data_IF_044179514539
#
_entry.id   IF_044179514539
#
_cell.length_a   1.000
_cell.length_b   1.000
_cell.length_c   1.000
_cell.angle_alpha   90.00
_cell.angle_beta   90.00
_cell.angle_gamma   90.00
#
_symmetry.space_group_name_H-M   'P 1'
#
loop_
_entity.id
_entity.type
_entity.pdbx_description
1 polymer ?
#
# COMPACT_ATOMS: atom_id res chain seq x y z
N UNK A 1 -11.75 -7.92 37.04
CA UNK A 1 -11.13 -8.77 37.62
C UNK A 1 -10.44 -9.79 35.98
N UNK A 2 -10.48 -9.98 34.82
CA UNK A 2 -9.84 -10.36 33.50
C UNK A 2 -8.82 -9.58 33.56
N UNK A 3 -9.10 -7.96 33.60
CA UNK A 3 -7.70 -7.67 33.03
C UNK A 3 -6.44 -7.95 34.12
N UNK A 4 -6.96 -8.07 35.24
CA UNK A 4 -5.66 -8.23 36.49
C UNK A 4 -4.81 -9.63 36.11
N UNK A 5 -5.89 -10.55 36.06
CA UNK A 5 -5.45 -11.75 35.08
C UNK A 5 -4.78 -12.21 33.81
N UNK A 6 -4.92 -10.91 33.28
CA UNK A 6 -3.98 -10.88 31.88
C UNK A 6 -2.65 -10.25 32.15
N UNK A 7 -2.55 -9.31 32.96
CA UNK A 7 -1.39 -8.84 33.56
C UNK A 7 -0.34 -9.66 34.18
N UNK A 8 -1.18 -10.54 34.94
CA UNK A 8 -0.50 -11.60 35.78
C UNK A 8 -0.15 -12.71 34.75
N UNK A 9 -0.57 -13.14 33.49
CA UNK A 9 0.15 -13.85 32.62
C UNK A 9 0.92 -13.23 31.79
N UNK A 10 0.60 -12.10 31.35
CA UNK A 10 1.88 -11.33 30.96
C UNK A 10 3.31 -11.07 31.73
N UNK A 11 3.48 -11.27 32.29
CA UNK A 11 4.33 -11.15 34.12
C UNK A 11 4.70 -12.53 33.94
N UNK A 12 4.12 -13.40 34.04
CA UNK A 12 4.38 -15.14 34.22
C UNK A 12 5.39 -15.30 32.78
N UNK A 13 4.37 -15.09 31.76
CA UNK A 13 5.43 -15.37 30.67
C UNK A 13 6.62 -14.47 30.35
N UNK A 14 7.12 -13.40 30.96
CA UNK A 14 8.04 -12.55 30.27
C UNK A 14 8.10 -12.10 29.21
N UNK A 15 7.10 -11.56 28.64
CA UNK A 15 6.95 -11.43 27.42
C UNK A 15 7.50 -9.93 26.94
N UNK A 16 8.46 -9.80 26.35
CA UNK A 16 9.36 -8.49 25.94
C UNK A 16 8.78 -7.43 25.49
N UNK A 17 7.78 -7.42 25.28
CA UNK A 17 6.34 -6.18 24.69
C UNK A 17 6.55 -4.90 25.34
N UNK A 18 6.79 -3.69 25.00
CA UNK A 18 6.58 -2.61 25.20
C UNK A 18 5.20 -2.38 24.82
N UNK A 19 4.67 -2.49 23.66
CA UNK A 19 3.11 -2.26 22.76
C UNK A 19 2.11 -2.41 23.70
N UNK A 20 1.33 -1.61 23.77
CA UNK A 20 0.45 -1.78 24.47
C UNK A 20 -1.13 -2.52 23.63
N UNK A 21 -1.56 -3.28 24.42
CA UNK A 21 -2.68 -3.80 23.31
C UNK A 21 -3.71 -2.42 23.05
N UNK A 22 -4.67 -2.55 21.48
CA UNK A 22 -5.26 -1.23 21.09
C UNK A 22 -6.21 -1.81 20.63
N UNK A 23 -7.51 -1.15 21.02
CA UNK A 23 -8.88 -1.64 20.98
C UNK A 23 -9.29 -1.39 19.44
N UNK A 24 -10.20 -2.33 18.81
CA UNK A 24 -10.42 -1.81 17.30
C UNK A 24 -11.41 -0.42 17.24
N UNK A 25 -11.93 -0.27 16.19
CA UNK A 25 -12.82 0.34 15.45
C UNK A 25 -13.06 -0.03 14.05
N UNK A 26 -14.69 -0.29 13.91
CA UNK A 26 -14.70 -1.50 12.88
C UNK A 26 -14.67 -0.71 11.70
N UNK A 27 -15.00 0.71 11.73
CA UNK A 27 -14.86 1.29 10.92
C UNK A 27 -13.96 2.12 10.04
N UNK A 28 -12.86 1.46 11.01
CA UNK A 28 -11.02 1.77 9.94
C UNK A 28 -10.49 0.79 10.08
N UNK A 29 -10.36 0.21 8.68
CA UNK A 29 -9.46 -0.37 8.87
C UNK A 29 -7.55 -0.49 9.48
N UNK A 30 -7.33 0.96 9.44
CA UNK A 30 -5.87 1.05 10.05
C UNK A 30 -6.10 0.55 11.84
N UNK A 31 -7.43 0.53 12.24
CA UNK A 31 -7.50 0.34 13.38
C UNK A 31 -7.17 -1.04 13.73
N UNK A 32 -7.93 -1.23 13.18
CA UNK A 32 -8.12 -3.42 12.96
C UNK A 32 -6.87 -3.79 13.24
N UNK A 33 -5.93 -3.16 12.07
CA UNK A 33 -4.66 -3.74 11.72
C UNK A 33 -3.77 -3.55 12.77
N UNK A 34 -3.69 -2.55 13.58
CA UNK A 34 -3.15 -2.14 14.95
C UNK A 34 -3.41 -2.24 16.24
N UNK A 35 -4.60 -3.14 16.33
CA UNK A 35 -5.24 -4.07 16.79
C UNK A 35 -4.76 -5.16 16.65
N UNK A 36 -4.47 -5.97 15.45
CA UNK A 36 -4.12 -7.26 15.69
C UNK A 36 -2.48 -7.19 15.56
N UNK A 37 -2.41 -6.84 14.55
CA UNK A 37 -0.36 -6.08 15.45
C UNK A 37 -0.22 -6.08 17.01
N UNK A 38 -1.07 -5.63 17.55
CA UNK A 38 -0.54 -5.20 19.19
C UNK A 38 -1.03 -7.13 19.85
N UNK A 39 -2.26 -7.14 19.31
CA UNK A 39 -3.04 -8.74 20.08
C UNK A 39 -1.90 -9.63 19.50
N UNK A 40 -1.22 -9.92 18.48
CA UNK A 40 -0.32 -11.32 17.91
C UNK A 40 0.76 -11.28 18.83
N UNK A 41 1.51 -10.32 19.73
CA UNK A 41 2.76 -10.61 20.44
C UNK A 41 1.89 -10.86 21.42
N UNK A 42 0.90 -10.88 22.23
CA UNK A 42 0.28 -11.44 23.08
C UNK A 42 -0.23 -12.56 23.28
N UNK A 43 -0.61 -13.17 22.25
CA UNK A 43 -1.15 -14.47 21.55
C UNK A 43 -1.37 -15.55 22.84
N UNK A 44 0.49 -15.91 23.34
CA UNK A 44 0.63 -16.88 24.72
C UNK A 44 -0.14 -16.46 25.72
N UNK A 45 -0.13 -15.09 25.84
CA UNK A 45 -0.77 -14.26 27.55
C UNK A 45 -2.24 -14.60 27.14
N UNK A 46 -3.45 -14.64 25.93
CA UNK A 46 -4.25 -14.78 25.68
C UNK A 46 -4.56 -16.32 26.31
N UNK A 47 -3.61 -17.05 25.39
CA UNK A 47 -3.96 -18.93 25.38
C UNK A 47 -3.71 -18.93 27.14
N UNK A 48 -2.53 -18.54 27.95
CA UNK A 48 -2.66 -18.55 29.39
C UNK A 48 -3.88 -18.01 30.37
N UNK A 49 -4.48 -16.69 30.09
CA UNK A 49 -5.74 -16.28 30.53
C UNK A 49 -6.63 -17.55 30.32
N UNK A 50 -6.81 -17.97 29.24
CA UNK A 50 -8.13 -19.43 29.24
C UNK A 50 -7.75 -19.95 29.91
N UNK A 51 -6.78 -20.31 30.45
CA UNK A 51 -6.26 -21.43 31.90
C UNK A 51 -6.47 -20.68 33.32
N UNK A 52 -6.04 -19.55 33.50
CA UNK A 52 -6.52 -19.12 34.67
C UNK A 52 -7.52 -18.03 35.70
N UNK A 53 -8.30 -17.93 34.27
CA UNK A 53 -10.30 -17.44 34.27
C UNK A 53 -10.95 -18.36 33.52
N UNK A 54 -11.47 -18.85 34.38
CA UNK A 54 -13.03 -20.07 33.57
C UNK A 54 -13.72 -19.02 32.89
N UNK A 55 -13.30 -17.45 33.10
CA UNK A 55 -15.01 -17.09 32.49
C UNK A 55 -14.33 -16.33 31.10
N UNK A 56 -13.41 -16.57 30.88
CA UNK A 56 -12.58 -16.52 29.75
C UNK A 56 -12.78 -17.90 28.40
N UNK A 57 -14.30 -17.60 28.22
CA UNK A 57 -14.25 -18.63 27.03
C UNK A 57 -14.02 -18.33 25.78
N UNK A 58 -13.17 -16.47 24.78
CA UNK A 58 -13.20 -16.89 23.37
C UNK A 58 -11.44 -16.48 23.52
N UNK A 59 -11.20 -17.80 23.34
CA UNK A 59 -9.67 -17.27 23.45
C UNK A 59 -9.28 -18.13 21.80
N UNK A 60 -8.76 -17.24 20.65
CA UNK A 60 -8.32 -17.81 19.29
C UNK A 60 -7.81 -19.12 19.70
N UNK A 61 -8.02 -20.11 18.49
CA UNK A 61 -7.70 -21.29 18.05
C UNK A 61 -6.09 -20.92 17.54
N UNK A 62 -4.98 -22.14 17.68
CA UNK A 62 -3.60 -21.89 16.88
C UNK A 62 -3.75 -21.51 15.48
N UNK A 63 -5.15 -22.26 14.96
CA UNK A 63 -5.75 -21.80 13.20
C UNK A 63 -5.82 -20.54 13.30
N UNK A 64 -6.73 -20.26 14.35
CA UNK A 64 -7.05 -18.61 14.22
C UNK A 64 -6.50 -17.73 14.22
N UNK A 65 -5.15 -18.13 14.74
CA UNK A 65 -4.38 -17.31 15.07
C UNK A 65 -2.87 -17.02 14.11
N UNK A 66 -3.05 -18.44 13.44
CA UNK A 66 -2.50 -18.37 12.23
C UNK A 66 -3.33 -17.44 10.99
N UNK A 67 -4.34 -17.28 11.09
CA UNK A 67 -5.02 -16.84 10.15
C UNK A 67 -5.03 -14.91 10.71
N UNK A 68 -5.06 -14.65 11.31
CA UNK A 68 -5.08 -13.36 12.16
C UNK A 68 -3.69 -12.67 11.53
N UNK A 69 -2.18 -13.32 11.62
CA UNK A 69 -1.26 -12.99 11.60
C UNK A 69 -1.05 -12.96 9.25
N UNK A 70 -2.00 -14.16 8.56
CA UNK A 70 -2.23 -13.55 7.27
C UNK A 70 -3.21 -12.27 6.95
N UNK A 71 -3.95 -11.68 7.81
CA UNK A 71 -5.53 -10.58 8.02
C UNK A 71 -4.12 -9.66 7.86
N UNK A 72 -3.09 -9.85 9.65
CA UNK A 72 -2.82 -8.44 9.93
C UNK A 72 -1.82 -8.31 8.33
N UNK A 73 -1.34 -8.92 7.77
CA UNK A 73 -0.26 -9.01 6.31
C UNK A 73 -0.59 -8.51 5.49
N UNK A 74 -2.06 -8.83 4.98
CA UNK A 74 -2.74 -8.33 3.87
C UNK A 74 -3.16 -7.03 4.48
N UNK A 75 -3.23 -6.30 5.91
CA UNK A 75 -4.11 -4.89 6.37
C UNK A 75 -2.39 -3.90 6.27
N UNK A 76 -1.49 -5.13 6.24
CA UNK A 76 0.00 -3.85 6.63
C UNK A 76 0.17 -3.16 5.09
N UNK A 77 0.22 -3.23 4.19
CA UNK A 77 1.14 -2.18 2.96
C UNK A 77 -0.23 -0.67 2.85
N UNK A 78 -1.62 -1.88 3.50
CA UNK A 78 -2.73 0.23 3.45
C UNK A 78 -2.03 1.07 4.63
N UNK A 79 -2.10 -0.02 5.82
CA UNK A 79 -1.32 0.86 6.82
C UNK A 79 -0.36 1.54 6.45
N UNK A 80 0.79 1.38 6.29
CA UNK A 80 1.99 2.12 5.63
C UNK A 80 1.67 2.85 4.61
N UNK A 81 0.66 2.78 3.71
CA UNK A 81 0.22 3.69 2.74
C UNK A 81 -0.51 5.18 3.38
N UNK A 82 -1.64 4.70 4.34
CA UNK A 82 -2.46 5.95 5.10
C UNK A 82 -0.89 6.72 6.08
N UNK A 83 -0.14 5.86 6.57
CA UNK A 83 0.69 6.34 7.52
C UNK A 83 1.52 7.69 6.68
N UNK A 84 1.81 7.10 5.04
CA UNK A 84 3.24 7.67 4.63
C UNK A 84 1.86 8.90 4.25
N UNK A 85 0.70 8.77 3.43
CA UNK A 85 -0.13 10.14 3.07
C UNK A 85 -0.06 10.73 3.89
N UNK A 86 -0.45 10.44 5.38
CA UNK A 86 -1.21 11.24 6.75
C UNK A 86 0.06 12.14 7.11
N UNK A 87 1.49 11.86 6.47
CA UNK A 87 3.01 12.59 6.95
C UNK A 87 2.35 13.70 5.93
N UNK A 88 2.75 15.32 6.85
CA UNK A 88 2.55 16.37 6.44
C UNK A 88 3.71 17.46 5.86
N UNK A 89 4.63 16.28 5.99
CA UNK A 89 5.87 17.25 5.55
C UNK A 89 6.50 16.96 3.94
N UNK A 90 5.73 16.34 3.32
CA UNK A 90 6.53 15.71 1.50
C UNK A 90 5.93 16.29 0.91
N UNK A 91 5.70 16.04 -0.11
CA UNK A 91 5.43 15.98 -1.69
C UNK A 91 4.49 14.52 -1.85
N UNK A 92 3.50 14.29 -1.84
CA UNK A 92 3.34 12.81 -1.22
C UNK A 92 2.72 12.60 -3.22
N UNK A 93 1.84 13.35 -3.76
CA UNK A 93 1.28 13.35 -5.52
C UNK A 93 2.29 12.39 -6.13
N UNK A 94 3.53 12.30 -6.33
CA UNK A 94 4.37 11.73 -7.26
C UNK A 94 4.69 10.23 -6.48
N UNK A 95 4.59 10.43 -5.23
CA UNK A 95 4.66 8.50 -4.29
C UNK A 95 2.76 7.59 -4.65
N UNK A 96 2.32 8.71 -4.86
CA UNK A 96 0.11 8.21 -5.42
C UNK A 96 0.58 6.68 -5.78
N UNK A 97 1.02 7.17 -7.26
CA UNK A 97 0.85 6.14 -8.02
C UNK A 97 1.25 4.38 -7.92
N UNK A 98 2.46 4.62 -6.95
CA UNK A 98 3.11 3.84 -7.31
C UNK A 98 2.38 2.64 -5.62
N UNK A 99 2.52 3.62 -4.75
CA UNK A 99 1.60 2.62 -3.64
C UNK A 99 -0.45 2.15 -3.90
N UNK A 100 -0.85 2.96 -4.53
CA UNK A 100 -2.17 2.36 -5.51
C UNK A 100 -2.05 1.40 -5.95
N UNK A 101 -1.05 1.41 -6.93
CA UNK A 101 -0.61 0.16 -8.06
C UNK A 101 -0.23 -1.05 -6.42
N UNK A 102 0.65 -0.51 -5.69
CA UNK A 102 1.20 -2.00 -4.77
C UNK A 102 0.01 -2.47 -4.33
N UNK A 103 -1.20 -1.76 -4.26
CA UNK A 103 -2.25 -2.05 -3.75
C UNK A 103 -3.26 -2.95 -4.86
N UNK A 104 -3.33 -2.58 -5.47
CA UNK A 104 -3.70 -3.27 -6.88
C UNK A 104 -3.09 -4.54 -7.37
N UNK A 105 -1.91 -4.66 -6.89
CA UNK A 105 -1.14 -5.95 -7.32
C UNK A 105 -1.66 -6.79 -5.99
N UNK A 106 -1.63 -6.45 -4.70
CA UNK A 106 -2.01 -7.44 -3.38
C UNK A 106 -2.95 -7.41 -3.93
N UNK A 107 -3.90 -6.93 -3.95
CA UNK A 107 -5.62 -7.69 -4.35
C UNK A 107 -5.75 -8.90 -4.96
N UNK A 108 -5.03 -8.70 -6.68
CA UNK A 108 -4.54 -9.78 -7.42
C UNK A 108 -4.39 -10.59 -6.82
N UNK A 109 -3.25 -10.61 -6.58
CA UNK A 109 -2.29 -11.38 -5.47
C UNK A 109 -3.54 -12.50 -4.55
N UNK A 110 -3.95 -11.77 -3.87
CA UNK A 110 -4.96 -12.13 -2.26
C UNK A 110 -6.51 -12.61 -2.61
N UNK A 111 -6.63 -12.40 -4.22
CA UNK A 111 -7.87 -12.82 -5.15
C UNK A 111 -8.27 -14.29 -4.92
N UNK A 112 -6.50 -14.92 -5.28
CA UNK A 112 -6.66 -16.24 -5.81
C UNK A 112 -6.16 -16.95 -5.01
N UNK A 113 -6.12 -16.52 -3.37
CA UNK A 113 -5.17 -17.25 -1.82
C UNK A 113 -6.07 -18.35 -1.69
N UNK A 114 -5.42 -19.54 -1.44
CA UNK A 114 -6.13 -20.75 -1.14
C UNK A 114 -7.15 -20.67 0.38
N UNK A 115 -6.93 -19.71 1.09
CA UNK A 115 -7.64 -19.22 2.51
C UNK A 115 -9.29 -18.47 1.71
N UNK A 116 -10.08 -19.34 1.58
CA UNK A 116 -10.98 -18.78 0.97
C UNK A 116 -11.54 -17.36 1.88
N UNK A 117 -11.22 -17.70 3.37
CA UNK A 117 -11.89 -15.78 4.09
C UNK A 117 -10.89 -14.68 3.31
N UNK A 118 -9.35 -15.07 3.39
CA UNK A 118 -9.09 -13.65 2.75
C UNK A 118 -9.17 -13.45 1.31
N UNK A 119 -9.04 -14.56 0.00
CA UNK A 119 -9.77 -14.81 -1.06
C UNK A 119 -11.29 -13.89 -0.74
N UNK A 120 -12.33 -13.95 -0.35
CA UNK A 120 -13.29 -13.16 -0.29
C UNK A 120 -12.96 -12.15 0.53
N UNK A 121 -12.40 -11.87 1.05
CA UNK A 121 -12.10 -10.40 1.84
C UNK A 121 -11.64 -9.43 0.96
N UNK A 122 -10.12 -10.25 -0.04
CA UNK A 122 -9.82 -9.38 -0.91
C UNK A 122 -11.00 -8.71 -2.19
N UNK A 123 -11.58 -9.92 -2.36
CA UNK A 123 -12.84 -9.48 -3.11
C UNK A 123 -14.02 -8.11 -2.93
N UNK A 124 -13.70 -8.51 -1.53
CA UNK A 124 -14.74 -7.29 -1.12
C UNK A 124 -14.36 -6.06 -1.18
N UNK A 125 -13.16 -5.79 -0.44
CA UNK A 125 -12.24 -4.60 -0.13
C UNK A 125 -11.55 -4.30 -1.40
N UNK A 126 -11.50 -4.99 -2.47
CA UNK A 126 -11.14 -4.67 -4.32
C UNK A 126 -12.01 -4.27 -4.41
N UNK A 127 -13.69 -4.59 -4.57
CA UNK A 127 -14.93 -3.69 -4.73
C UNK A 127 -15.03 -2.39 -4.57
N UNK A 128 -15.17 -2.22 -3.27
CA UNK A 128 -14.68 -0.77 -2.40
C UNK A 128 -13.75 -0.23 -2.87
N UNK A 129 -12.37 -0.56 -3.12
CA UNK A 129 -11.22 0.18 -3.97
C UNK A 129 -11.72 1.01 -5.19
N UNK A 130 -12.10 -0.68 -6.05
CA UNK A 130 -12.23 0.36 -7.40
C UNK A 130 -13.45 0.93 -7.52
N UNK A 131 -14.17 1.10 -6.75
CA UNK A 131 -15.59 1.89 -6.71
C UNK A 131 -14.77 3.46 -6.32
N UNK A 132 -13.73 4.17 -5.78
CA UNK A 132 -12.96 5.12 -5.29
C UNK A 132 -12.20 5.43 -6.23
N UNK A 133 -11.44 4.48 -6.80
CA UNK A 133 -10.32 4.70 -7.42
C UNK A 133 -10.51 3.89 -9.25
N UNK A 134 -11.61 4.20 -9.41
CA UNK A 134 -11.76 3.76 -11.07
C UNK A 134 -11.74 4.78 -12.02
N UNK A 135 -10.94 5.73 -11.33
CA UNK A 135 -10.04 7.00 -12.00
C UNK A 135 -8.87 7.41 -11.41
N UNK A 136 -7.89 6.65 -11.82
CA UNK A 136 -6.80 7.05 -11.47
C UNK A 136 -7.24 8.40 -11.79
N UNK A 137 -6.77 9.02 -10.83
CA UNK A 137 -6.96 11.25 -10.87
C UNK A 137 -5.96 11.43 -12.22
N UNK A 138 -6.70 11.38 -13.00
CA UNK A 138 -5.71 12.08 -14.29
C UNK A 138 -4.34 13.12 -13.86
N UNK A 139 -4.63 13.39 -12.82
CA UNK A 139 -3.45 14.71 -12.21
C UNK A 139 -2.65 14.26 -11.34
N UNK A 140 -2.74 12.55 -10.81
CA UNK A 140 -2.17 12.02 -10.05
C UNK A 140 -1.30 11.66 -10.99
N UNK A 141 -1.60 10.46 -12.17
CA UNK A 141 -1.02 9.85 -13.36
C UNK A 141 -0.05 10.94 -13.66
N UNK A 142 -0.47 12.32 -13.90
CA UNK A 142 0.34 13.30 -14.57
C UNK A 142 1.87 13.53 -13.73
N UNK A 143 1.04 13.98 -12.41
CA UNK A 143 2.40 14.16 -11.88
C UNK A 143 3.46 13.16 -11.48
N UNK A 144 2.91 11.65 -11.87
CA UNK A 144 4.21 10.43 -11.67
C UNK A 144 5.17 10.83 -13.33
N UNK A 145 4.13 11.02 -14.41
CA UNK A 145 5.04 11.73 -15.98
C UNK A 145 5.65 12.61 -15.94
N UNK A 146 5.43 13.43 -14.86
CA UNK A 146 6.38 14.59 -14.63
C UNK A 146 7.21 14.68 -14.05
N UNK A 147 7.30 13.49 -13.01
CA UNK A 147 8.45 13.12 -12.33
C UNK A 147 9.53 12.45 -13.38
N UNK A 148 10.81 13.59 -13.15
CA UNK A 148 11.95 12.90 -14.06
C UNK A 148 12.40 11.38 -14.06
N UNK A 149 11.93 10.65 -12.85
CA UNK A 149 12.71 9.55 -12.90
C UNK A 149 11.57 8.51 -13.15
N UNK A 150 10.48 9.12 -13.30
CA UNK A 150 9.48 7.68 -14.04
C UNK A 150 8.84 8.11 -14.94
N UNK A 151 8.95 9.36 -15.50
CA UNK A 151 8.68 9.60 -17.30
C UNK A 151 7.24 8.50 -17.44
N UNK A 152 6.89 8.68 -18.51
CA UNK A 152 5.59 7.95 -19.44
C UNK A 152 5.93 6.23 -19.17
N UNK A 153 7.28 5.69 -19.36
CA UNK A 153 7.26 4.75 -19.43
C UNK A 153 7.10 3.37 -18.44
N UNK A 154 7.14 4.26 -16.94
CA UNK A 154 6.83 3.69 -15.91
C UNK A 154 5.31 3.43 -16.05
N UNK A 155 4.30 4.10 -16.13
CA UNK A 155 3.25 3.98 -16.53
C UNK A 155 2.88 2.90 -17.60
N UNK A 156 3.38 2.75 -18.51
CA UNK A 156 3.62 1.92 -19.53
C UNK A 156 3.95 0.45 -18.86
N UNK A 157 4.86 0.54 -18.01
CA UNK A 157 5.12 -0.67 -17.42
C UNK A 157 4.00 -1.50 -16.45
N UNK A 158 3.64 -0.46 -15.64
CA UNK A 158 2.39 -0.94 -14.70
C UNK A 158 1.40 -0.93 -15.85
N UNK A 159 0.81 -0.16 -16.59
CA UNK A 159 -0.15 -0.93 -17.22
C UNK A 159 -0.61 -2.27 -18.25
N UNK A 160 1.05 -2.40 -18.79
CA UNK A 160 1.19 -4.46 -19.26
C UNK A 160 1.48 -4.82 -17.91
N UNK A 161 2.09 -4.89 -17.10
CA UNK A 161 2.29 -5.40 -15.64
C UNK A 161 0.53 -5.93 -14.97
N UNK A 162 -0.10 -4.91 -15.28
CA UNK A 162 -1.89 -5.42 -15.05
C UNK A 162 -2.40 -6.07 -16.43
N UNK A 163 -3.04 -5.65 -17.41
CA UNK A 163 -3.54 -5.71 -18.29
C UNK A 163 -2.41 -6.05 -20.15
N UNK A 164 -2.24 -6.52 -20.44
CA UNK A 164 -1.52 -6.14 -21.62
C UNK A 164 -2.42 -5.79 -22.45
N UNK A 165 -3.68 -6.04 -22.76
CA UNK A 165 -5.13 -6.20 -23.82
C UNK A 165 -5.15 -4.70 -23.54
N UNK A 166 -5.14 -4.05 -22.76
CA UNK A 166 -6.02 -2.79 -22.83
C UNK A 166 -4.87 -1.34 -22.56
N UNK A 167 -3.40 -2.06 -22.41
CA UNK A 167 -2.51 -1.31 -21.58
C UNK A 167 -2.03 -0.18 -22.68
N UNK A 168 -2.00 -0.38 -24.16
CA UNK A 168 -1.73 0.66 -25.10
C UNK A 168 -2.84 1.98 -25.57
N UNK A 169 -4.04 1.62 -25.19
CA UNK A 169 -5.08 2.25 -25.17
C UNK A 169 -5.09 3.46 -24.40
N UNK A 170 -4.54 3.00 -22.75
CA UNK A 170 -4.79 3.32 -21.45
C UNK A 170 -3.28 4.59 -21.51
N UNK A 171 -2.18 3.76 -22.35
CA UNK A 171 -1.26 4.80 -22.07
C UNK A 171 -1.52 6.22 -23.57
N UNK A 172 -1.93 5.70 -24.77
CA UNK A 172 -2.47 6.72 -25.58
C UNK A 172 -3.58 8.02 -24.93
N UNK A 173 -4.74 7.63 -24.55
CA UNK A 173 -5.30 8.25 -23.69
C UNK A 173 -4.51 8.97 -23.03
N UNK A 174 -3.72 8.96 -22.17
CA UNK A 174 -3.12 9.78 -20.99
C UNK A 174 -2.10 10.53 -21.88
N UNK A 175 -1.28 10.00 -22.95
CA UNK A 175 -0.57 10.90 -23.50
C UNK A 175 -1.00 12.47 -24.39
N UNK A 176 -2.18 11.66 -24.84
CA UNK A 176 -3.57 12.90 -25.20
C UNK A 176 -3.72 13.93 -24.75
N UNK A 177 -4.02 13.29 -23.25
CA UNK A 177 -4.66 14.51 -21.93
C UNK A 177 -3.35 15.04 -21.75
N UNK A 178 -2.20 14.87 -21.53
CA UNK A 178 -1.29 15.60 -21.38
C UNK A 178 -0.70 16.49 -22.37
N UNK A 179 -0.80 16.32 -23.54
CA UNK A 179 -0.55 17.09 -24.92
C UNK A 179 -1.66 18.04 -25.03
N UNK A 180 -3.00 17.49 -24.80
CA UNK A 180 -3.97 18.55 -24.57
C UNK A 180 -3.53 19.73 -23.29
N UNK A 181 -3.76 19.19 -21.71
CA UNK A 181 -3.14 20.43 -21.26
C UNK A 181 -2.01 21.11 -21.30
N UNK A 182 -1.03 20.59 -21.77
CA UNK A 182 0.09 21.75 -22.38
C UNK A 182 -0.12 22.56 -23.38
N UNK A 183 -0.73 22.15 -24.76
CA UNK A 183 -1.56 22.97 -25.36
C UNK A 183 -2.40 24.21 -24.78
N UNK A 184 -3.00 23.96 -23.43
CA UNK A 184 -3.68 24.98 -22.99
C UNK A 184 -2.79 25.82 -21.94
N UNK A 185 -1.80 25.43 -21.50
CA UNK A 185 -0.96 26.05 -20.50
C UNK A 185 -0.13 26.75 -21.50
N UNK A 186 0.30 26.84 -22.86
CA UNK A 186 0.93 27.25 -23.97
C UNK A 186 -0.18 28.85 -24.21
N UNK A 187 -1.00 28.19 -24.22
CA UNK A 187 -2.05 29.81 -24.39
C UNK A 187 -2.49 30.58 -23.16
N UNK A 188 -2.19 30.06 -22.29
CA UNK A 188 -2.33 31.12 -21.17
C UNK A 188 -1.08 31.94 -20.87
N UNK A 189 0.36 31.56 -21.13
CA UNK A 189 1.66 32.06 -21.20
C UNK A 189 1.76 33.07 -22.41
N UNK A 190 1.52 34.50 -21.80
CA UNK A 190 2.14 35.57 -22.63
C UNK A 190 3.90 35.05 -22.94
N UNK A 191 4.39 35.68 -24.30
CA UNK A 191 5.53 35.49 -24.55
C UNK A 191 6.51 36.11 -23.46
N UNK A 192 7.10 35.44 -22.47
CA UNK A 192 8.42 35.84 -21.96
C UNK A 192 8.96 34.80 -21.22
N UNK A 193 10.42 34.96 -22.04
CA UNK A 193 11.67 34.74 -21.70
C UNK A 193 12.59 34.08 -20.90
N UNK A 194 13.18 33.25 -21.47
CA UNK A 194 13.57 32.36 -20.24
C UNK A 194 14.73 32.56 -19.54
N UNK A 195 14.64 31.88 -18.18
CA UNK A 195 15.29 32.23 -17.06
C UNK A 195 15.04 30.73 -16.45
N UNK A 196 17.11 30.11 -16.41
CA UNK A 196 17.17 29.16 -15.76
C UNK A 196 17.07 29.42 -14.22
N UNK A 197 16.61 28.40 -13.66
CA UNK A 197 17.52 27.40 -12.47
C UNK A 197 16.82 26.75 -12.11
N UNK A 198 17.99 25.72 -11.81
CA UNK A 198 18.74 24.43 -10.55
C UNK A 198 17.72 23.95 -9.34
N UNK A 199 16.99 22.76 -9.41
CA UNK A 199 16.68 22.36 -7.79
C UNK A 199 16.92 20.61 -8.46
N UNK A 200 17.77 19.87 -7.24
CA UNK A 200 18.02 19.61 -6.24
C UNK A 200 18.06 18.21 -5.26
N UNK A 201 19.23 17.86 -4.98
CA UNK A 201 19.45 16.23 -4.82
C UNK A 201 19.21 16.34 -3.60
N UNK A 202 18.05 15.30 -3.69
CA UNK A 202 17.33 15.02 -2.19
C UNK A 202 17.96 13.04 -2.26
N UNK A 203 18.86 13.01 -1.26
CA UNK A 203 18.96 11.48 -0.91
C UNK A 203 18.00 11.09 0.12
N UNK A 204 17.29 10.16 -0.42
CA UNK A 204 16.42 9.26 1.11
C UNK A 204 16.72 7.63 0.80
N UNK A 205 16.98 6.94 1.69
CA UNK A 205 17.27 5.74 1.93
C UNK A 205 15.43 4.86 1.87
N UNK A 206 15.32 3.84 1.44
CA UNK A 206 14.19 2.96 1.62
C UNK A 206 14.77 1.28 1.21
N UNK A 207 14.82 0.43 1.73
CA UNK A 207 15.51 -0.64 1.54
C UNK A 207 14.40 -1.58 0.80
N UNK A 208 13.53 -1.38 0.59
CA UNK A 208 12.37 -2.07 0.03
C UNK A 208 11.66 -1.05 -1.32
N UNK A 209 12.30 -0.48 -1.65
CA UNK A 209 12.29 0.79 -3.20
C UNK A 209 13.02 -0.02 -4.34
N UNK A 210 13.58 -0.82 -3.55
CA UNK A 210 14.96 -1.32 -4.54
C UNK A 210 14.05 -2.64 -5.38
N UNK A 211 12.96 -3.41 -4.88
CA UNK A 211 12.16 -4.60 -5.52
C UNK A 211 11.54 -3.87 -6.67
N UNK A 212 10.77 -2.61 -6.70
CA UNK A 212 10.06 -2.36 -7.51
C UNK A 212 10.98 -1.64 -8.27
N UNK A 213 11.95 -0.99 -8.40
CA UNK A 213 13.17 -0.45 -8.85
C UNK A 213 13.86 -1.35 -9.89
N UNK A 214 14.19 -2.58 -9.06
CA UNK A 214 15.04 -3.68 -9.62
C UNK A 214 14.16 -4.29 -10.55
N UNK A 215 12.86 -4.19 -10.66
CA UNK A 215 12.23 -4.76 -11.94
C UNK A 215 11.96 -3.69 -12.67
N UNK A 216 11.90 -2.30 -12.50
CA UNK A 216 11.88 -1.40 -13.48
C UNK A 216 12.91 -1.11 -14.72
N UNK A 217 14.05 -1.48 -14.10
CA UNK A 217 15.53 -1.14 -14.30
C UNK A 217 15.66 -2.10 -15.52
N UNK A 218 15.00 -3.75 -14.69
CA UNK A 218 15.35 -4.65 -16.01
C UNK A 218 14.38 -4.69 -17.11
N UNK A 219 13.15 -3.99 -17.22
CA UNK A 219 12.58 -3.75 -17.71
C UNK A 219 12.58 -2.76 -18.81
N UNK A 220 13.54 -1.32 -18.31
CA UNK A 220 14.17 -0.83 -19.22
C UNK A 220 15.22 -1.14 -20.16
N UNK A 221 16.34 -1.70 -19.39
CA UNK A 221 16.93 -2.96 -20.19
C UNK A 221 16.69 -3.27 -21.75
N UNK A 222 15.85 -4.33 -21.25
CA UNK A 222 14.91 -5.35 -22.06
C UNK A 222 14.24 -4.42 -23.64
N UNK A 223 13.95 -3.27 -23.22
CA UNK A 223 13.21 -2.24 -24.10
C UNK A 223 14.17 -1.80 -25.10
N UNK A 224 15.47 -1.81 -24.25
CA UNK A 224 16.66 -0.58 -24.90
C UNK A 224 17.59 -2.06 -25.92
N UNK A 225 17.21 -2.90 -25.80
CA UNK A 225 18.05 -4.42 -25.86
C UNK A 225 16.90 -4.41 -27.60
N UNK A 226 15.56 -4.25 -27.36
CA UNK A 226 14.73 -4.80 -28.30
C UNK A 226 14.49 -3.47 -29.56
N UNK A 227 15.05 -2.24 -29.55
CA UNK A 227 15.18 -0.75 -30.38
C UNK A 227 16.73 -0.50 -30.53
N UNK A 228 17.73 -2.07 -30.22
CA UNK A 228 18.91 -2.26 -31.14
C UNK A 228 19.31 -3.04 -31.90
#
# INVERSE_FOLDING_TARGET
MIIIKFAESVKQLDLKTSKKLKQDMPVKWNSTYLMLESAVLYSLAFCQLKLVDPNYKWCPSLEEWSRVEKIMRFLKPFHEMTELFSRHRYPTSNLYFRNVWRIQMLFQEQMVSMDLAISRMAKDMKSKFDKYWKCYSTVLTFAIVLDPRYKLEFIEFCYKKFDVSTSYEKVNVLREQMRELFEEYLRVIPPRCEQSSAIGTISGCDDDIDIMMDEFDSYRSQCADARS
#
